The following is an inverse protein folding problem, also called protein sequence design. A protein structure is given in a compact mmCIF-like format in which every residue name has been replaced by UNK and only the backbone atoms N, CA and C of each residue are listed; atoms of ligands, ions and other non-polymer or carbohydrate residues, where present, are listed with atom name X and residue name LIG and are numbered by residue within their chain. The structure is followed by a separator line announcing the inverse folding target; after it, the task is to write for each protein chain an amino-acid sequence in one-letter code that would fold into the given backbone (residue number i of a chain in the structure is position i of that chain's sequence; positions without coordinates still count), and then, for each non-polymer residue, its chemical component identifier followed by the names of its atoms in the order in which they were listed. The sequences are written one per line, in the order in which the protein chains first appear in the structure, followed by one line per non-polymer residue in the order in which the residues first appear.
data_IF_192242807346
#
_entry.id   IF_192242807346
#
_cell.length_a   1.000
_cell.length_b   1.000
_cell.length_c   1.000
_cell.angle_alpha   90.00
_cell.angle_beta   90.00
_cell.angle_gamma   90.00
#
_symmetry.space_group_name_H-M   'P 1'
#
loop_
_entity.id
_entity.type
_entity.pdbx_description
1 polymer ?
#
# COMPACT_ATOMS: atom_id res chain seq x y z
N UNK A 1 -2.49 -18.56 22.29
CA UNK A 1 -1.59 -17.76 21.98
C UNK A 1 -1.96 -16.22 22.88
N UNK A 2 -1.06 -15.74 23.24
CA UNK A 2 -0.91 -14.78 24.23
C UNK A 2 -1.48 -13.40 23.24
N UNK A 3 -2.14 -12.15 23.61
CA UNK A 3 -2.10 -10.79 23.40
C UNK A 3 -0.89 -10.23 23.08
N UNK A 4 -0.07 -9.98 22.98
CA UNK A 4 1.44 -9.94 22.72
C UNK A 4 1.63 -10.74 21.34
N UNK A 5 1.59 -12.32 20.82
CA UNK A 5 1.68 -12.82 20.38
C UNK A 5 0.94 -12.28 19.04
N UNK A 6 -0.28 -12.01 19.61
CA UNK A 6 -1.80 -11.51 17.99
C UNK A 6 -0.98 -10.53 17.52
N UNK A 7 -0.83 -9.34 18.54
CA UNK A 7 -0.07 -8.53 18.30
C UNK A 7 1.11 -7.93 17.16
N UNK A 8 1.86 -8.86 17.76
CA UNK A 8 3.25 -9.22 16.60
C UNK A 8 2.68 -9.84 15.67
N UNK A 9 2.15 -11.10 15.49
CA UNK A 9 1.86 -11.09 14.13
C UNK A 9 1.30 -10.39 13.29
N UNK A 10 0.04 -9.46 14.19
CA UNK A 10 -0.79 -8.13 13.16
C UNK A 10 0.95 -7.41 12.49
N UNK A 11 1.59 -6.82 13.11
CA UNK A 11 3.02 -6.08 13.09
C UNK A 11 3.36 -6.40 11.69
N UNK A 12 4.06 -8.02 12.08
CA UNK A 12 4.43 -8.70 11.13
C UNK A 12 3.72 -8.98 9.76
N UNK A 13 2.41 -9.30 9.75
CA UNK A 13 2.04 -9.43 8.07
C UNK A 13 1.53 -7.54 7.68
N UNK A 14 1.82 -6.41 8.27
CA UNK A 14 2.06 -5.15 7.78
C UNK A 14 2.78 -4.99 7.93
N UNK A 15 3.98 -5.34 7.98
CA UNK A 15 5.20 -5.22 7.13
C UNK A 15 5.40 -5.76 5.91
N UNK A 16 5.10 -7.24 5.98
CA UNK A 16 5.11 -7.89 4.60
C UNK A 16 4.09 -7.44 3.83
N UNK A 17 2.43 -7.02 4.19
CA UNK A 17 2.11 -6.24 3.11
C UNK A 17 2.72 -4.92 2.53
N UNK A 18 3.31 -3.95 3.62
CA UNK A 18 4.20 -2.92 3.23
C UNK A 18 5.39 -3.16 1.84
N UNK A 19 5.81 -4.40 1.85
CA UNK A 19 7.15 -5.13 1.19
C UNK A 19 6.62 -5.38 -0.13
N UNK A 20 5.17 -6.41 -0.22
CA UNK A 20 4.19 -6.22 -1.04
C UNK A 20 3.56 -5.10 -1.95
N UNK A 21 3.67 -3.97 -1.65
CA UNK A 21 2.86 -2.38 -2.05
C UNK A 21 4.06 -2.16 -2.51
N UNK A 22 5.24 -2.07 -2.17
CA UNK A 22 6.22 -1.16 -2.33
C UNK A 22 6.76 -2.09 -3.81
N UNK A 23 6.70 -3.48 -3.74
CA UNK A 23 7.79 -4.01 -5.36
C UNK A 23 6.17 -4.07 -6.09
N UNK A 24 4.85 -4.11 -5.83
CA UNK A 24 3.94 -3.57 -6.91
C UNK A 24 4.34 -2.03 -7.48
N UNK A 25 4.72 -1.31 -6.57
CA UNK A 25 4.84 0.50 -6.76
C UNK A 25 6.22 0.03 -7.78
N UNK A 26 6.85 -0.57 -7.68
CA UNK A 26 8.71 -0.35 -8.59
C UNK A 26 8.24 -1.75 -9.45
N UNK A 27 7.70 -2.65 -9.40
CA UNK A 27 7.94 -3.56 -10.49
C UNK A 27 6.71 -3.67 -11.35
N UNK A 28 5.49 -3.40 -10.78
CA UNK A 28 4.20 -2.86 -12.01
C UNK A 28 3.93 -2.43 -12.89
N UNK A 29 3.76 -2.63 -13.79
CA UNK A 29 3.33 -1.74 -15.14
C UNK A 29 1.59 -1.45 -14.54
N UNK A 30 1.67 -0.37 -13.69
CA UNK A 30 -0.07 0.61 -13.31
C UNK A 30 -0.54 1.06 -14.24
N UNK A 31 -0.35 0.61 -15.52
CA UNK A 31 -1.14 0.63 -16.42
C UNK A 31 -1.96 -0.28 -16.88
N UNK A 32 -1.96 -1.11 -16.32
CA UNK A 32 -2.88 -2.67 -16.20
C UNK A 32 -4.19 -2.31 -15.42
N UNK A 33 -5.05 -2.44 -15.61
CA UNK A 33 -5.98 -2.52 -14.93
C UNK A 33 -6.52 -3.84 -14.08
N UNK A 34 -6.09 -4.87 -14.02
CA UNK A 34 -5.71 -5.73 -12.97
C UNK A 34 -4.72 -5.19 -12.14
N UNK A 35 -3.42 -5.13 -12.36
CA UNK A 35 -2.70 -4.72 -11.40
C UNK A 35 -2.84 -3.49 -10.70
N UNK A 36 -3.58 -2.23 -11.13
CA UNK A 36 -4.80 -1.34 -10.21
C UNK A 36 -5.60 -1.65 -9.46
N UNK A 37 -6.41 -2.86 -9.86
CA UNK A 37 -7.48 -3.42 -9.12
C UNK A 37 -6.60 -4.13 -7.50
N UNK A 38 -6.10 -4.73 -8.01
CA UNK A 38 -5.26 -5.45 -6.83
C UNK A 38 -4.37 -4.40 -5.76
N UNK A 39 -3.34 -3.60 -6.36
CA UNK A 39 -2.64 -2.56 -5.56
C UNK A 39 -4.12 -2.01 -4.67
N UNK A 40 -5.22 -1.27 -5.52
CA UNK A 40 -6.29 -0.66 -4.50
C UNK A 40 -7.28 -2.25 -3.37
N UNK A 41 -6.86 -3.29 -3.59
CA UNK A 41 -7.66 -4.40 -2.41
C UNK A 41 -6.88 -4.19 -1.85
N UNK A 42 -4.80 -4.32 -1.52
CA UNK A 42 -4.11 -4.82 -0.84
C UNK A 42 -3.72 -3.60 -0.24
N UNK A 43 -4.15 -2.23 -0.49
CA UNK A 43 -4.11 -0.91 -0.03
C UNK A 43 -5.11 -0.64 1.17
N UNK A 44 -6.51 -1.77 0.99
CA UNK A 44 -7.45 -1.23 2.17
C UNK A 44 -6.98 -2.27 2.81
N UNK A 45 -6.72 -3.20 2.36
CA UNK A 45 -6.58 -4.30 3.58
C UNK A 45 -5.24 -4.17 4.21
N UNK A 46 -4.28 -3.90 4.08
CA UNK A 46 -3.06 -2.86 4.40
C UNK A 46 -3.76 -1.79 5.60
N UNK A 47 -4.50 -0.53 5.29
CA UNK A 47 -5.12 0.05 5.73
C UNK A 47 -6.37 -0.24 7.11
N UNK A 48 -6.43 -1.62 6.95
CA UNK A 48 -7.78 -2.02 7.70
C UNK A 48 -6.44 -2.56 9.10
N UNK A 49 -5.45 -3.24 8.44
CA UNK A 49 -4.45 -3.85 9.58
C UNK A 49 -3.69 -2.78 10.14
N UNK A 50 -3.27 -1.67 9.68
CA UNK A 50 -3.43 -0.48 10.52
C UNK A 50 -3.77 -0.23 11.50
N UNK A 51 -5.31 0.15 10.96
CA UNK A 51 -6.08 0.83 12.04
C UNK A 51 -6.13 -0.72 13.28
N UNK A 52 -5.95 -1.81 12.98
CA UNK A 52 -5.80 -2.79 14.55
C UNK A 52 -4.51 -2.57 15.04
N UNK A 53 -3.57 -2.60 14.29
CA UNK A 53 -2.01 -2.25 14.87
C UNK A 53 -1.88 -1.89 16.37
N UNK A 54 -1.61 -2.68 17.08
CA UNK A 54 -0.44 -1.77 18.10
C UNK A 54 0.49 -1.15 18.26
N UNK A 55 0.70 -0.14 18.00
CA UNK A 55 1.38 0.76 18.23
C UNK A 55 2.64 0.50 18.48
N UNK A 56 2.64 -0.01 19.80
CA UNK A 56 3.63 -0.24 21.32
C UNK A 56 4.57 -1.03 20.59
N UNK A 57 4.02 -2.09 19.53
CA UNK A 57 4.92 -3.16 18.54
C UNK A 57 5.53 -2.63 17.15
N UNK A 58 5.56 -1.44 17.05
CA UNK A 58 5.85 -1.18 15.56
C UNK A 58 6.69 -0.60 15.64
N UNK A 59 8.11 -0.32 16.82
CA UNK A 59 9.43 -0.45 17.01
C UNK A 59 9.46 1.53 16.47
N UNK A 60 8.45 1.95 16.53
CA UNK A 60 8.71 4.19 16.98
C UNK A 60 7.41 4.63 16.04
N UNK A 61 7.49 6.12 16.65
CA UNK A 61 6.42 6.90 16.06
C UNK A 61 6.75 7.25 14.63
N UNK A 62 7.77 7.13 14.13
CA UNK A 62 8.53 7.72 12.73
C UNK A 62 8.27 6.70 11.53
N UNK A 63 8.36 4.91 12.13
CA UNK A 63 8.04 3.82 11.50
C UNK A 63 6.41 4.17 11.11
N UNK A 64 5.78 4.48 12.12
CA UNK A 64 4.11 4.55 12.47
C UNK A 64 4.04 5.66 10.85
N UNK A 65 4.14 6.81 11.11
CA UNK A 65 3.92 7.65 10.03
C UNK A 65 4.83 7.18 8.55
N UNK A 66 5.64 6.75 8.39
CA UNK A 66 5.71 6.31 7.17
C UNK A 66 4.93 5.16 6.94
N UNK A 67 4.40 4.17 7.35
CA UNK A 67 3.20 3.40 6.98
C UNK A 67 2.34 3.89 6.32
N UNK A 68 1.34 5.06 7.09
CA UNK A 68 0.38 5.88 7.21
C UNK A 68 0.22 6.63 5.93
N UNK A 69 2.02 7.10 5.72
CA UNK A 69 2.03 7.59 4.18
C UNK A 69 1.81 6.91 3.00
N UNK A 70 2.53 5.76 3.30
CA UNK A 70 2.36 4.70 1.85
C UNK A 70 1.24 4.44 1.19
N UNK A 71 0.26 4.14 1.63
CA UNK A 71 -1.02 4.05 0.98
C UNK A 71 -1.19 5.13 -0.05
N UNK A 72 -1.14 6.76 0.59
CA UNK A 72 -1.12 7.80 -0.39
C UNK A 72 -0.21 8.05 -1.61
N UNK A 73 0.95 7.70 -0.92
CA UNK A 73 1.76 7.56 -2.13
C UNK A 73 1.82 6.72 -3.40
N UNK A 74 0.98 5.56 -3.05
CA UNK A 74 0.58 4.54 -4.24
C UNK A 74 -0.86 4.96 -5.12
N UNK A 75 -1.73 5.86 -3.93
CA UNK A 75 -2.75 6.26 -4.66
C UNK A 75 -2.32 7.65 -5.73
N UNK A 76 -1.45 8.57 -5.32
CA UNK A 76 -0.48 9.36 -6.19
C UNK A 76 -0.42 8.45 -7.14
N UNK A 77 0.17 7.64 -6.97
CA UNK A 77 1.38 7.07 -8.00
C UNK A 77 0.23 6.65 -9.54
N UNK A 78 -0.97 5.79 -8.70
CA UNK A 78 -1.68 5.27 -9.70
C UNK A 78 -2.50 6.25 -10.60
N UNK A 79 -3.33 7.60 -9.74
CA UNK A 79 -3.57 8.38 -10.31
C UNK A 79 -2.40 9.21 -11.46
N UNK A 80 -1.48 9.45 -11.29
CA UNK A 80 -0.54 9.80 -12.43
C UNK A 80 -0.51 9.05 -13.71
N UNK A 81 -0.72 8.02 -13.43
CA UNK A 81 -0.70 7.04 -14.24
C UNK A 81 -1.50 6.53 -15.28
N UNK A 82 -2.24 6.67 -14.63
CA UNK A 82 -3.95 6.86 -15.39
C UNK A 82 -3.96 7.89 -16.13
N UNK A 83 -3.75 9.45 -15.32
CA UNK A 83 -4.02 10.33 -15.91
C UNK A 83 -2.36 10.68 -17.28
N UNK A 84 -1.29 10.10 -17.55
CA UNK A 84 -0.14 10.13 -18.48
C UNK A 84 -1.45 9.06 -19.61
N UNK A 85 -2.09 7.95 -19.52
CA UNK A 85 -2.37 7.00 -20.32
C UNK A 85 -3.98 7.94 -21.27
N UNK A 86 -4.23 8.55 -20.44
CA UNK A 86 -5.68 9.48 -21.26
C UNK A 86 -5.38 10.51 -22.23
N UNK A 87 -3.79 11.08 -21.69
CA UNK A 87 -3.35 12.27 -22.73
C UNK A 87 -2.73 11.51 -23.49
N UNK A 88 -2.17 10.22 -23.83
CA UNK A 88 -1.40 9.63 -24.71
C UNK A 88 -2.75 9.67 -25.87
N UNK A 89 -3.80 8.56 -25.43
CA UNK A 89 -5.14 8.27 -25.64
C UNK A 89 -5.78 9.51 -26.63
N UNK A 90 -5.58 11.06 -26.06
CA UNK A 90 -6.21 12.02 -27.03
C UNK A 90 -5.24 12.46 -28.11
N UNK A 91 -3.72 12.40 -27.85
CA UNK A 91 -2.60 12.72 -28.92
C UNK A 91 -2.99 11.71 -30.43
N UNK A 92 -3.67 10.93 -30.13
CA UNK A 92 -3.48 9.86 -31.28
C UNK A 92 -4.96 9.95 -31.74
N UNK A 93 -6.15 10.56 -31.42
CA UNK A 93 -6.83 11.13 -32.57
C UNK A 93 -7.07 12.39 -32.80
#
# INVERSE_FOLDING_TARGET
MSKSDSALETVHTLYVMQTELIDLLERSDLQDPDARRQARKQMKEFQELLDRADRRYMGGEDVWDSLVRLPQEIAKKIRVSSAATLRLRKKTR
#
